data_IF_322165486287
#
_entry.id   IF_322165486287
#
_cell.length_a   1.000
_cell.length_b   1.000
_cell.length_c   1.000
_cell.angle_alpha   90.00
_cell.angle_beta   90.00
_cell.angle_gamma   90.00
#
_symmetry.space_group_name_H-M   'P 1'
#
loop_
_entity.id
_entity.type
_entity.pdbx_description
1 polymer ?
#
# COMPACT_ATOMS: atom_id res chain seq x y z
N UNK A 1 7.53 12.30 29.16
CA UNK A 1 6.32 12.46 28.06
C UNK A 1 7.17 11.18 27.31
N UNK A 2 6.15 10.28 26.32
CA UNK A 2 6.51 9.55 25.28
C UNK A 2 6.57 9.84 24.40
N UNK A 3 7.40 9.87 23.21
CA UNK A 3 7.67 10.19 21.67
C UNK A 3 8.07 9.41 20.75
N UNK A 4 7.61 8.95 19.78
CA UNK A 4 8.50 8.76 18.44
C UNK A 4 9.49 9.92 18.28
N UNK A 5 10.30 9.78 17.21
CA UNK A 5 10.78 10.37 16.40
C UNK A 5 10.97 9.61 14.82
N UNK A 6 10.47 10.49 13.88
CA UNK A 6 10.14 10.52 12.48
C UNK A 6 10.74 11.45 11.82
N UNK A 7 11.51 10.72 10.64
CA UNK A 7 11.94 12.17 9.43
C UNK A 7 12.64 11.15 8.24
N UNK A 8 12.61 11.74 7.03
CA UNK A 8 12.99 11.19 5.91
C UNK A 8 14.43 11.89 5.45
N UNK A 9 15.39 11.09 5.32
CA UNK A 9 16.67 11.04 4.44
C UNK A 9 16.42 10.09 3.52
N UNK A 10 16.95 10.86 2.25
CA UNK A 10 17.02 10.20 0.64
C UNK A 10 15.65 9.18 0.58
N UNK A 11 15.92 8.43 0.00
CA UNK A 11 14.39 7.41 -0.37
C UNK A 11 13.91 6.69 0.70
N UNK A 12 14.63 6.91 2.09
CA UNK A 12 14.06 6.33 3.25
C UNK A 12 13.05 7.10 4.54
N UNK A 13 12.43 6.35 4.62
CA UNK A 13 12.00 6.77 6.11
C UNK A 13 12.62 6.21 7.25
N UNK A 14 12.75 6.91 8.49
CA UNK A 14 13.59 6.54 9.92
C UNK A 14 12.59 6.73 10.30
N UNK A 15 12.27 5.77 11.49
CA UNK A 15 11.67 5.60 13.02
C UNK A 15 12.41 5.25 14.34
N UNK A 16 12.83 6.54 15.11
CA UNK A 16 13.45 6.13 16.80
C UNK A 16 12.39 6.14 17.55
N UNK A 17 12.69 5.29 18.67
CA UNK A 17 11.83 5.08 19.53
C UNK A 17 12.58 4.95 21.11
N UNK A 18 12.35 6.01 21.67
CA UNK A 18 13.85 6.13 23.02
C UNK A 18 12.64 5.17 24.17
N UNK A 19 11.65 4.53 24.09
CA UNK A 19 10.49 3.67 24.88
C UNK A 19 11.71 3.35 25.57
N UNK A 20 13.26 2.63 24.97
CA UNK A 20 14.24 1.70 26.12
C UNK A 20 14.85 2.76 26.28
N UNK A 21 14.62 3.68 26.84
CA UNK A 21 15.21 4.10 28.23
C UNK A 21 15.64 3.60 29.28
N UNK A 22 15.47 2.62 29.58
CA UNK A 22 15.99 1.39 30.28
C UNK A 22 17.33 1.39 29.84
N UNK A 23 17.77 1.91 30.74
CA UNK A 23 19.88 1.67 31.20
C UNK A 23 20.31 0.65 30.22
N UNK A 24 20.83 1.08 29.32
CA UNK A 24 21.62 -0.15 28.05
C UNK A 24 21.19 -0.94 26.85
N UNK A 25 20.13 -0.55 27.05
CA UNK A 25 19.11 -1.09 25.95
C UNK A 25 19.76 0.11 24.31
N UNK A 26 20.26 -0.43 23.40
CA UNK A 26 20.05 1.44 22.01
C UNK A 26 18.60 1.65 21.88
N UNK A 27 18.57 2.47 21.68
CA UNK A 27 17.25 3.02 20.85
C UNK A 27 17.47 2.69 19.44
N UNK A 28 16.13 1.84 19.06
CA UNK A 28 16.10 0.60 18.10
C UNK A 28 15.55 1.93 16.62
N UNK A 29 16.62 2.30 16.09
CA UNK A 29 16.08 2.60 15.08
C UNK A 29 16.04 1.64 13.89
N UNK A 30 14.17 2.23 13.57
CA UNK A 30 14.05 1.14 12.06
C UNK A 30 13.82 2.18 10.70
N UNK A 31 14.51 1.87 9.46
CA UNK A 31 14.78 2.05 8.44
C UNK A 31 13.67 1.49 7.72
N UNK A 32 12.69 2.03 6.51
CA UNK A 32 11.48 1.47 5.84
C UNK A 32 12.25 2.18 4.25
N UNK A 33 11.76 1.89 3.16
CA UNK A 33 11.39 2.50 2.06
C UNK A 33 10.96 3.71 2.49
N UNK A 34 10.71 4.70 1.70
CA UNK A 34 10.17 6.33 1.24
C UNK A 34 8.77 5.41 1.33
N UNK A 35 7.64 5.73 1.85
CA UNK A 35 5.88 5.71 2.44
C UNK A 35 5.85 4.64 2.70
N UNK A 36 6.70 3.85 3.02
CA UNK A 36 6.21 2.03 3.26
C UNK A 36 5.05 2.05 4.34
N UNK A 37 5.80 2.81 5.27
CA UNK A 37 4.81 2.79 6.47
C UNK A 37 3.13 3.38 6.18
N UNK A 38 3.02 4.52 5.97
CA UNK A 38 1.74 4.72 5.34
C UNK A 38 1.40 3.87 3.89
N UNK A 39 2.02 3.30 3.02
CA UNK A 39 1.16 2.49 2.07
C UNK A 39 0.75 0.77 2.91
N UNK A 40 2.06 0.57 3.61
CA UNK A 40 1.32 -1.00 3.94
C UNK A 40 0.39 -0.43 5.43
N UNK A 41 -0.13 0.61 5.76
CA UNK A 41 -1.12 1.01 6.61
C UNK A 41 -2.75 0.86 5.92
N UNK A 42 -2.59 1.42 4.24
CA UNK A 42 -3.28 1.46 3.60
C UNK A 42 -3.83 -0.52 3.48
N UNK A 43 -2.90 -1.34 3.58
CA UNK A 43 -2.74 -2.54 2.96
C UNK A 43 -3.30 -3.84 4.27
N UNK A 44 -3.95 -2.54 5.61
CA UNK A 44 -4.19 -3.75 6.65
C UNK A 44 -5.65 -4.16 6.23
N UNK A 45 -5.96 -5.47 6.90
CA UNK A 45 -7.40 -5.80 6.93
C UNK A 45 -7.87 -5.00 7.92
N UNK A 46 -8.84 -3.75 7.34
CA UNK A 46 -10.10 -3.12 8.37
C UNK A 46 -10.97 -4.51 8.81
N UNK A 47 -11.47 -5.36 8.64
CA UNK A 47 -12.46 -6.41 9.45
C UNK A 47 -12.06 -7.18 10.80
N UNK A 48 -10.15 -7.49 10.45
CA UNK A 48 -9.83 -8.00 11.54
C UNK A 48 -9.13 -6.96 12.52
N UNK A 49 -8.58 -5.45 12.00
CA UNK A 49 -7.92 -4.38 12.86
C UNK A 49 -8.93 -4.11 13.52
N UNK A 50 -9.90 -3.62 13.54
CA UNK A 50 -11.06 -2.67 13.81
C UNK A 50 -11.68 -3.03 15.21
N UNK A 51 -12.07 -4.51 14.93
CA UNK A 51 -12.60 -5.04 16.57
C UNK A 51 -10.88 -4.97 17.80
N UNK A 52 -9.75 -5.63 17.20
CA UNK A 52 -8.85 -5.72 17.96
C UNK A 52 -8.51 -4.12 18.31
N UNK A 53 -8.57 -3.18 17.81
CA UNK A 53 -8.20 -2.04 18.10
C UNK A 53 -9.59 -1.28 19.15
N UNK A 54 -10.71 -1.82 19.00
CA UNK A 54 -12.39 -1.49 20.52
C UNK A 54 -11.88 -2.66 21.15
N UNK A 55 -11.41 -3.28 21.33
CA UNK A 55 -10.99 -4.43 22.88
C UNK A 55 -9.55 -3.93 23.07
N UNK A 56 -8.85 -3.56 22.30
CA UNK A 56 -7.62 -3.07 23.21
C UNK A 56 -8.31 -1.30 24.18
N UNK A 57 -8.97 -0.94 23.28
CA UNK A 57 -9.29 0.68 23.67
C UNK A 57 -10.24 0.26 24.99
N UNK A 58 -11.42 -0.69 25.06
CA UNK A 58 -12.21 -0.85 26.49
C UNK A 58 -11.53 -1.83 27.61
N UNK A 59 -10.42 -2.40 27.02
CA UNK A 59 -9.71 -2.60 28.49
C UNK A 59 -8.84 -2.06 28.68
N UNK A 60 -8.10 -0.84 28.17
CA UNK A 60 -7.10 0.14 28.49
C UNK A 60 -8.40 1.11 29.14
N UNK A 61 -9.09 1.33 28.91
CA UNK A 61 -10.55 2.27 29.35
C UNK A 61 -10.72 1.34 31.03
N UNK A 62 -10.47 0.25 30.61
CA UNK A 62 -11.31 -0.39 32.17
C UNK A 62 -9.88 -0.57 33.14
N UNK A 63 -8.97 -0.71 32.41
CA UNK A 63 -7.60 -0.89 33.26
C UNK A 63 -7.49 0.34 33.85
N UNK A 64 -7.49 1.60 33.42
CA UNK A 64 -7.73 3.18 33.71
C UNK A 64 -8.81 3.84 35.03
N UNK A 65 -9.78 2.97 34.86
CA UNK A 65 -10.70 3.41 35.68
C UNK A 65 -10.66 2.23 37.28
N UNK A 66 -9.98 1.13 36.93
CA UNK A 66 -10.41 -0.20 38.09
C UNK A 66 -8.76 -0.15 38.31
N UNK A 67 -7.93 -0.22 37.98
CA UNK A 67 -5.89 -0.98 38.01
C UNK A 67 -6.45 -2.48 38.18
N UNK A 68 -7.60 -2.82 36.74
CA UNK A 68 -7.48 -4.23 36.49
C UNK A 68 -5.86 -4.50 35.86
N UNK A 69 -5.18 -5.38 35.97
CA UNK A 69 -3.84 -5.72 35.59
C UNK A 69 -4.16 -6.64 34.75
N UNK A 70 -5.51 -7.52 34.86
CA UNK A 70 -5.76 -8.60 33.84
C UNK A 70 -6.49 -7.58 32.60
N UNK A 71 -7.27 -6.42 32.60
CA UNK A 71 -7.56 -5.50 31.55
C UNK A 71 -6.50 -4.94 30.80
N UNK A 72 -5.28 -4.64 31.53
CA UNK A 72 -4.07 -4.06 31.37
C UNK A 72 -3.35 -5.14 30.30
N UNK A 73 -3.21 -6.42 30.54
CA UNK A 73 -2.57 -7.39 29.97
C UNK A 73 -2.97 -8.12 28.82
N UNK A 74 -4.86 -8.01 28.66
CA UNK A 74 -5.20 -8.51 27.19
C UNK A 74 -5.04 -7.35 26.45
N UNK A 75 -5.27 -5.84 27.10
CA UNK A 75 -4.69 -4.76 25.97
C UNK A 75 -3.40 -4.71 25.57
N UNK A 76 -2.25 -5.64 26.10
CA UNK A 76 -1.26 -5.31 25.93
C UNK A 76 -0.74 -6.62 24.73
N UNK A 77 -1.84 -7.75 25.33
CA UNK A 77 -1.28 -8.75 24.34
C UNK A 77 -2.02 -8.65 22.90
N UNK A 78 -2.87 -8.17 22.92
CA UNK A 78 -3.61 -7.56 21.54
C UNK A 78 -2.51 -6.53 20.83
N UNK A 79 -2.50 -5.36 21.62
CA UNK A 79 -1.74 -4.58 20.81
C UNK A 79 0.01 -5.46 20.20
N UNK A 80 0.25 -6.16 20.82
CA UNK A 80 1.14 -6.85 20.51
C UNK A 80 1.40 -7.67 19.48
N UNK A 81 0.48 -8.31 19.55
CA UNK A 81 -0.18 -8.69 18.03
C UNK A 81 -0.40 -8.37 16.93
N UNK A 82 -0.92 -6.47 17.12
CA UNK A 82 -0.80 -5.41 16.20
C UNK A 82 0.47 -5.34 15.85
N UNK A 83 1.43 -4.98 16.76
CA UNK A 83 3.15 -4.16 16.86
C UNK A 83 3.55 -5.45 15.67
N UNK A 84 3.15 -6.58 15.68
CA UNK A 84 4.02 -7.33 14.40
C UNK A 84 3.48 -7.41 12.88
N UNK A 85 2.20 -6.81 13.05
CA UNK A 85 1.50 -6.75 11.81
C UNK A 85 1.95 -4.71 11.06
N UNK A 86 2.14 -3.63 12.19
CA UNK A 86 2.70 -3.16 11.57
C UNK A 86 3.30 -1.38 12.47
N UNK A 87 4.09 -0.85 11.95
CA UNK A 87 5.18 -0.11 12.80
C UNK A 87 4.20 1.12 13.40
N UNK A 88 3.06 1.44 13.31
CA UNK A 88 2.79 2.07 13.92
C UNK A 88 2.15 1.83 15.56
N UNK A 89 1.51 0.35 14.85
CA UNK A 89 0.97 -0.22 16.10
C UNK A 89 2.30 -0.72 17.26
N UNK A 90 2.85 -0.74 16.26
CA UNK A 90 4.63 -1.08 17.16
C UNK A 90 5.16 -0.03 18.29
N UNK A 91 4.60 0.92 17.55
CA UNK A 91 5.02 2.78 18.37
C UNK A 91 3.82 2.73 19.37
N UNK A 92 2.54 2.39 19.28
CA UNK A 92 1.34 2.68 20.30
C UNK A 92 1.99 1.35 21.25
N UNK A 93 2.50 0.06 21.17
CA UNK A 93 2.81 -0.89 22.18
C UNK A 93 3.73 -0.58 22.86
N UNK A 94 5.13 0.02 22.12
CA UNK A 94 5.54 0.54 23.19
C UNK A 94 6.08 2.01 23.96
N UNK A 95 4.34 2.65 23.54
CA UNK A 95 4.49 3.70 24.37
C UNK A 95 3.59 3.49 25.20
N UNK A 96 2.52 2.32 25.09
CA UNK A 96 1.99 1.70 26.34
C UNK A 96 2.58 0.97 27.12
N UNK A 97 4.18 0.45 26.87
CA UNK A 97 5.06 -0.43 27.49
C UNK A 97 5.88 0.59 28.43
N UNK A 98 6.13 1.89 27.95
CA UNK A 98 7.16 2.27 28.40
C UNK A 98 6.11 3.66 29.13
N UNK A 99 4.74 3.32 29.96
CA UNK A 99 4.62 3.55 30.87
C UNK A 99 4.42 3.49 32.10
N UNK A 100 5.03 2.14 31.91
CA UNK A 100 5.37 1.49 33.28
C UNK A 100 6.94 1.85 33.59
N UNK A 101 6.86 1.96 34.71
CA UNK A 101 8.05 2.31 35.54
C UNK A 101 8.24 1.41 36.53
N UNK A 102 9.73 1.91 37.28
CA UNK A 102 10.22 0.74 38.36
C UNK A 102 9.11 1.45 39.51
N UNK A 103 8.86 2.76 39.70
CA UNK A 103 8.16 3.06 40.53
C UNK A 103 6.51 2.96 40.78
N UNK A 104 6.18 2.30 39.44
CA UNK A 104 4.48 2.15 39.02
C UNK A 104 4.61 2.89 38.23
N UNK A 105 2.93 3.02 37.81
CA UNK A 105 2.63 3.60 36.55
C UNK A 105 2.43 5.28 36.53
N UNK A 106 3.01 5.94 35.35
CA UNK A 106 2.17 7.08 35.39
C UNK A 106 1.14 7.03 34.78
N UNK A 107 0.23 7.48 35.76
CA UNK A 107 -0.81 8.05 35.94
C UNK A 107 -1.40 8.74 34.65
N UNK A 108 -0.82 9.82 34.53
CA UNK A 108 -1.37 11.06 33.82
C UNK A 108 -1.01 10.20 32.38
N UNK A 109 0.47 9.49 32.06
CA UNK A 109 0.63 9.27 30.24
C UNK A 109 -0.72 8.06 30.17
N UNK A 110 -1.14 7.14 31.67
CA UNK A 110 -1.94 6.05 31.43
C UNK A 110 -3.64 6.84 30.62
N UNK A 111 -3.78 7.67 31.14
CA UNK A 111 -4.84 8.60 30.65
C UNK A 111 -5.03 9.20 29.37
N UNK A 112 -3.91 9.44 29.31
CA UNK A 112 -3.33 10.41 27.54
C UNK A 112 -3.78 9.00 26.87
N UNK A 113 -2.96 7.44 27.22
CA UNK A 113 -2.98 6.47 25.98
C UNK A 113 -4.63 6.26 26.10
N UNK A 114 -5.35 6.28 26.84
CA UNK A 114 -6.60 5.65 26.92
C UNK A 114 -7.77 6.67 26.13
N UNK A 115 -7.21 7.86 25.89
CA UNK A 115 -7.96 8.99 25.03
C UNK A 115 -7.01 9.06 23.66
N UNK A 116 -6.32 8.62 23.37
CA UNK A 116 -5.72 8.62 22.27
C UNK A 116 -6.04 7.12 21.23
N UNK A 117 -5.92 6.13 22.06
CA UNK A 117 -6.71 4.41 21.89
C UNK A 117 -7.28 4.78 21.49
N UNK A 118 -8.44 5.09 22.28
CA UNK A 118 -10.01 5.31 21.81
C UNK A 118 -10.15 6.30 20.25
N UNK A 119 -9.59 7.26 20.21
CA UNK A 119 -9.87 7.89 19.55
C UNK A 119 -9.04 7.33 18.43
N UNK A 120 -7.96 6.77 18.13
CA UNK A 120 -7.12 5.96 17.17
C UNK A 120 -8.26 4.95 16.30
N UNK A 121 -8.88 4.03 17.45
CA UNK A 121 -9.93 2.78 17.20
C UNK A 121 -11.13 3.63 16.66
N UNK A 122 -11.55 4.61 16.81
CA UNK A 122 -12.53 5.07 16.16
C UNK A 122 -12.64 5.63 15.32
N UNK A 123 -11.36 6.59 14.79
CA UNK A 123 -11.23 7.05 13.73
C UNK A 123 -10.66 6.35 12.63
N UNK A 124 -9.93 5.13 12.67
CA UNK A 124 -9.24 4.24 12.26
C UNK A 124 -9.48 3.85 10.62
N UNK A 125 -10.86 3.67 10.14
CA UNK A 125 -11.39 3.75 8.79
C UNK A 125 -11.62 4.67 8.32
N UNK A 126 -12.15 5.77 9.05
CA UNK A 126 -11.97 7.14 8.22
C UNK A 126 -10.73 7.76 8.08
N UNK A 127 -10.11 7.54 8.56
CA UNK A 127 -8.44 8.10 8.22
C UNK A 127 -7.47 7.47 7.43
N UNK A 128 -8.27 5.95 7.14
CA UNK A 128 -7.81 5.29 6.05
C UNK A 128 -8.62 5.74 4.53
N UNK A 129 -9.81 6.30 4.53
CA UNK A 129 -10.06 6.70 3.46
C UNK A 129 -10.01 7.47 3.33
N UNK A 130 -9.29 8.96 4.30
CA UNK A 130 -9.17 10.36 3.79
C UNK A 130 -7.79 10.22 3.15
N UNK A 131 -7.03 9.22 3.56
CA UNK A 131 -5.56 9.11 2.95
C UNK A 131 -5.53 8.26 1.80
N UNK A 132 -6.09 7.36 1.26
CA UNK A 132 -6.72 7.15 0.09
C UNK A 132 -7.17 7.79 -0.99
N UNK A 133 -8.19 8.65 -0.23
CA UNK A 133 -9.01 9.65 -0.95
C UNK A 133 -7.57 10.81 -1.34
N UNK A 134 -7.14 11.05 -0.44
CA UNK A 134 -5.55 12.15 -0.95
C UNK A 134 -4.59 11.72 -1.51
N UNK A 135 -4.32 10.12 -1.60
CA UNK A 135 -3.38 9.62 -2.90
C UNK A 135 -3.97 10.06 -4.58
N UNK A 136 -5.24 9.59 -4.25
CA UNK A 136 -5.86 9.75 -5.43
C UNK A 136 -6.08 11.01 -6.19
N UNK A 137 -6.64 11.97 -5.51
CA UNK A 137 -6.92 13.55 -5.37
C UNK A 137 -5.58 14.18 -5.82
N UNK A 138 -4.52 13.63 -5.13
CA UNK A 138 -3.13 15.00 -4.83
C UNK A 138 -2.28 13.85 -5.71
N UNK A 139 -1.47 12.88 -5.02
CA UNK A 139 -0.55 12.21 -5.18
C UNK A 139 -0.64 11.11 -6.76
N UNK A 140 -1.58 11.13 -7.33
CA UNK A 140 -1.74 9.91 -8.08
C UNK A 140 -1.35 10.46 -9.51
N UNK A 141 -0.39 9.80 -10.23
CA UNK A 141 0.12 10.23 -11.66
C UNK A 141 -0.29 10.37 -12.27
N UNK A 142 -1.81 8.85 -12.64
CA UNK A 142 -2.85 8.66 -13.78
C UNK A 142 -4.26 9.88 -13.11
N UNK A 143 -4.55 9.98 -12.46
CA UNK A 143 -5.94 10.82 -12.21
C UNK A 143 -5.55 12.43 -11.74
N UNK A 144 -4.48 12.64 -10.39
CA UNK A 144 -4.28 13.94 -10.44
C UNK A 144 -3.55 14.92 -10.97
N UNK A 145 -2.50 13.92 -12.23
CA UNK A 145 -1.34 14.71 -12.65
C UNK A 145 -0.12 14.64 -11.93
N UNK A 146 0.89 15.41 -12.45
CA UNK A 146 2.14 15.22 -12.25
C UNK A 146 2.83 16.45 -11.28
N UNK A 147 2.10 17.09 -10.46
CA UNK A 147 2.11 18.16 -9.89
C UNK A 147 1.44 18.26 -8.23
N UNK A 148 2.46 17.13 -7.97
CA UNK A 148 1.49 17.20 -5.90
C UNK A 148 1.37 19.03 -5.20
N UNK A 149 1.62 19.38 -5.59
CA UNK A 149 1.63 20.56 -5.01
C UNK A 149 0.65 21.55 -5.31
N UNK A 150 0.33 21.70 -6.86
CA UNK A 150 -0.81 22.59 -7.56
C UNK A 150 -1.86 21.37 -7.50
N UNK A 151 -1.75 20.49 -6.97
CA UNK A 151 -3.26 19.77 -6.61
C UNK A 151 -3.58 19.91 -5.34
N UNK A 152 -2.33 19.45 -4.50
CA UNK A 152 -2.53 20.19 -2.56
C UNK A 152 -3.52 21.35 -2.96
N UNK A 153 -3.07 22.91 -3.81
CA UNK A 153 -3.06 24.03 -3.26
C UNK A 153 -4.83 23.86 -3.99
N UNK A 154 -4.97 23.47 -4.99
CA UNK A 154 -6.44 22.94 -5.56
C UNK A 154 -7.35 22.44 -4.63
N UNK A 155 -7.23 21.33 -3.86
CA UNK A 155 -7.47 20.61 -2.97
C UNK A 155 -8.07 21.26 -1.70
N UNK A 156 -7.11 22.42 -1.11
CA UNK A 156 -7.14 23.10 -0.10
C UNK A 156 -7.35 24.01 0.02
N UNK A 157 -7.73 25.01 -1.33
CA UNK A 157 -8.01 26.15 -1.13
C UNK A 157 -9.04 26.63 -0.28
N UNK A 158 -8.71 27.89 0.52
CA UNK A 158 -9.59 28.62 1.45
C UNK A 158 -10.97 29.21 1.19
N UNK A 159 -11.28 28.97 -0.28
CA UNK A 159 -13.03 29.93 -1.17
C UNK A 159 -13.66 28.71 -1.29
N UNK A 160 -13.14 27.56 -1.34
CA UNK A 160 -14.17 26.28 -1.80
C UNK A 160 -14.57 25.60 -0.51
N UNK A 161 -15.82 25.09 0.39
CA UNK A 161 -15.82 24.27 1.04
C UNK A 161 -15.37 22.66 0.79
N UNK A 162 -14.20 22.79 1.76
CA UNK A 162 -13.59 21.21 2.08
C UNK A 162 -13.97 20.18 1.55
N UNK A 163 -13.85 19.02 1.06
CA UNK A 163 -14.54 17.93 0.74
C UNK A 163 -14.30 17.06 1.97
N UNK A 164 -14.79 16.69 2.54
CA UNK A 164 -15.41 16.03 4.25
C UNK A 164 -14.18 15.17 4.44
N UNK A 165 -14.62 14.41 3.59
CA UNK A 165 -13.78 12.96 2.88
C UNK A 165 -11.80 13.17 2.68
N UNK A 166 -11.59 14.13 2.21
CA UNK A 166 -10.10 14.61 2.53
C UNK A 166 -9.16 14.78 3.37
N UNK A 167 -8.33 14.71 3.67
CA UNK A 167 -7.10 14.37 4.49
C UNK A 167 -7.05 15.65 5.57
N UNK A 168 -7.62 15.79 6.49
CA UNK A 168 -7.26 17.49 7.06
C UNK A 168 -5.85 17.35 7.76
N UNK A 169 -5.11 18.20 7.40
CA UNK A 169 -4.09 18.62 7.81
C UNK A 169 -4.12 19.19 9.17
N UNK A 170 -3.58 19.08 10.50
CA UNK A 170 -3.35 19.67 11.48
C UNK A 170 -1.92 20.08 11.75
N UNK A 171 -1.37 21.28 12.77
CA UNK A 171 -0.31 21.63 13.26
C UNK A 171 0.37 20.50 13.75
N UNK A 172 1.41 19.95 13.07
CA UNK A 172 2.36 19.08 14.08
C UNK A 172 3.85 19.50 14.40
N UNK A 173 4.19 18.88 15.44
CA UNK A 173 5.34 19.64 16.18
C UNK A 173 6.90 18.92 14.87
N UNK A 174 7.36 19.88 14.71
CA UNK A 174 8.73 19.32 13.57
C UNK A 174 9.81 20.88 14.19
N UNK A 175 10.71 19.80 14.65
CA UNK A 175 12.26 20.26 14.79
C UNK A 175 12.79 20.16 13.55
N UNK A 176 14.21 20.65 13.26
CA UNK A 176 14.97 20.97 12.29
C UNK A 176 16.58 20.18 12.99
N UNK A 177 16.84 19.29 12.67
CA UNK A 177 18.05 18.52 13.11
C UNK A 177 18.95 17.72 12.30
N UNK A 178 20.37 17.70 12.52
CA UNK A 178 21.21 16.60 12.07
C UNK A 178 20.73 15.62 12.30
N UNK A 179 20.39 14.98 11.25
CA UNK A 179 19.62 13.26 11.39
C UNK A 179 21.09 12.38 10.50
N UNK A 180 21.87 12.57 9.91
CA UNK A 180 23.63 12.27 9.32
C UNK A 180 24.41 13.14 9.53
N UNK A 181 25.38 12.40 8.77
CA UNK A 181 27.05 13.67 9.12
C UNK A 181 26.67 14.90 8.29
N UNK A 182 26.58 16.04 7.68
CA UNK A 182 26.79 16.64 7.28
C UNK A 182 24.89 17.08 6.81
N UNK A 183 24.46 16.56 7.26
CA UNK A 183 22.61 16.71 6.93
C UNK A 183 21.75 16.79 7.50
N UNK A 184 21.13 17.84 7.33
CA UNK A 184 19.89 18.36 8.73
C UNK A 184 18.73 17.88 7.51
N UNK A 185 17.63 17.54 8.65
CA UNK A 185 16.41 17.46 8.14
C UNK A 185 14.92 17.79 8.92
N UNK A 186 14.02 18.36 8.64
CA UNK A 186 12.58 18.40 9.32
C UNK A 186 12.81 16.73 9.94
N UNK A 187 12.23 17.07 11.82
CA UNK A 187 11.97 15.55 12.18
C UNK A 187 10.67 15.93 13.38
N UNK A 188 9.64 15.00 13.06
CA UNK A 188 8.90 14.69 13.70
C UNK A 188 8.76 14.00 15.13
N UNK A 189 8.33 14.59 16.31
CA UNK A 189 8.21 14.60 17.53
C UNK A 189 6.63 14.49 17.95
N UNK A 190 6.69 13.09 17.19
CA UNK A 190 4.76 12.86 17.99
C UNK A 190 4.68 11.06 19.13
N UNK A 191 3.80 11.46 19.49
CA UNK A 191 2.81 10.14 19.97
C UNK A 191 2.03 9.54 19.00
N UNK A 192 1.25 10.30 18.61
CA UNK A 192 0.07 10.47 17.56
C UNK A 192 0.54 9.62 16.44
N UNK A 193 -0.16 8.48 16.36
CA UNK A 193 -0.13 7.72 14.38
C UNK A 193 -0.82 8.68 13.39
N UNK A 194 -1.52 9.57 13.91
CA UNK A 194 -2.47 10.68 12.82
C UNK A 194 -0.86 11.80 12.66
N UNK A 195 -0.93 12.55 13.05
CA UNK A 195 0.93 12.71 12.69
C UNK A 195 1.92 12.38 12.06
N UNK A 196 2.08 11.20 11.72
CA UNK A 196 2.83 10.49 11.21
C UNK A 196 2.53 10.45 9.89
N UNK A 197 1.38 10.15 10.04
CA UNK A 197 0.60 10.23 8.71
C UNK A 197 0.33 11.66 7.75
N UNK A 198 -0.04 12.54 8.81
CA UNK A 198 -0.15 13.46 7.98
C UNK A 198 1.75 14.23 7.86
N UNK A 199 2.80 13.80 8.64
CA UNK A 199 3.73 14.65 8.33
C UNK A 199 4.37 13.03 6.38
N UNK A 200 3.69 12.42 6.80
CA UNK A 200 4.21 11.46 5.42
C UNK A 200 3.78 12.20 4.09
N UNK A 201 2.61 12.27 4.45
CA UNK A 201 1.51 12.58 3.89
C UNK A 201 1.76 14.71 2.70
N UNK A 202 2.33 15.16 3.76
CA UNK A 202 3.59 16.43 3.59
C UNK A 202 4.64 16.02 2.89
N UNK A 203 5.48 15.65 3.12
CA UNK A 203 6.83 14.95 2.45
C UNK A 203 6.74 15.00 1.43
N UNK A 204 5.24 13.95 1.18
CA UNK A 204 5.21 13.91 -0.11
C UNK A 204 4.83 15.01 -1.38
N UNK A 205 4.13 15.49 -0.82
CA UNK A 205 3.70 17.57 -1.44
C UNK A 205 4.95 18.30 -1.81
N UNK A 206 5.72 18.29 -0.41
CA UNK A 206 6.95 19.26 -0.68
C UNK A 206 8.30 18.39 -1.41
N UNK A 207 8.49 16.85 -1.64
CA UNK A 207 9.13 16.37 -2.29
C UNK A 207 8.92 16.50 -3.71
N UNK A 208 7.75 16.32 -3.88
CA UNK A 208 6.67 15.98 -5.50
C UNK A 208 6.86 14.89 -5.79
N UNK A 209 6.67 14.30 -4.66
CA UNK A 209 6.95 12.69 -4.84
C UNK A 209 5.01 12.50 -5.48
N UNK A 210 5.18 11.89 -6.57
CA UNK A 210 3.64 11.16 -7.05
C UNK A 210 3.72 9.68 -6.57
N UNK A 211 2.41 8.89 -6.64
CA UNK A 211 2.46 7.48 -6.35
C UNK A 211 1.80 7.06 -7.28
N UNK A 212 1.60 5.50 -7.82
CA UNK A 212 0.69 5.00 -8.76
C UNK A 212 0.28 4.00 -8.38
N UNK A 213 -1.19 3.16 -8.74
CA UNK A 213 -1.63 1.51 -8.13
C UNK A 213 -0.71 0.82 -9.65
N UNK A 214 0.07 -0.30 -8.98
CA UNK A 214 0.45 -0.74 -9.84
C UNK A 214 -0.20 -1.82 -10.39
N UNK A 215 -0.08 -2.23 -11.50
CA UNK A 215 -1.08 -3.19 -12.69
C UNK A 215 -0.86 -4.29 -12.53
N UNK A 216 -0.23 -4.81 -11.91
CA UNK A 216 0.19 -6.25 -10.91
C UNK A 216 -0.84 -6.72 -9.80
N UNK A 217 -0.34 -5.98 -8.90
CA UNK A 217 -0.80 -6.50 -7.60
C UNK A 217 -1.75 -5.28 -7.03
N UNK A 218 -2.47 -4.38 -7.88
CA UNK A 218 -2.94 -3.35 -7.10
C UNK A 218 -2.93 -2.53 -6.17
N UNK A 219 -1.94 -2.25 -6.08
CA UNK A 219 -1.31 -1.90 -4.51
C UNK A 219 -0.64 -0.44 -4.47
N UNK A 220 -0.59 0.91 -4.01
CA UNK A 220 0.17 1.76 -4.24
C UNK A 220 1.51 1.46 -3.87
N UNK A 221 2.12 2.44 -4.59
CA UNK A 221 3.99 2.64 -4.87
C UNK A 221 4.26 4.18 -5.10
N UNK A 222 5.59 4.20 -4.64
CA UNK A 222 5.71 5.74 -4.96
C UNK A 222 6.40 5.89 -5.85
N UNK A 223 6.74 6.76 -7.08
CA UNK A 223 7.26 7.15 -7.85
C UNK A 223 9.18 7.60 -7.97
N UNK A 224 9.46 7.27 -7.11
CA UNK A 224 11.07 8.07 -6.59
C UNK A 224 11.78 7.48 -7.53
N UNK A 225 11.72 6.87 -8.45
CA UNK A 225 12.92 6.51 -9.81
C UNK A 225 12.17 6.98 -11.43
N UNK A 226 11.69 6.15 -11.50
CA UNK A 226 11.45 6.11 -13.21
C UNK A 226 9.57 6.53 -12.66
N UNK A 227 9.50 7.72 -13.44
CA UNK A 227 7.95 8.33 -13.29
C UNK A 227 6.69 7.37 -14.02
N UNK A 228 7.46 6.76 -15.28
CA UNK A 228 6.58 5.90 -15.98
C UNK A 228 6.28 4.37 -15.64
N UNK A 229 6.79 4.19 -14.64
CA UNK A 229 6.92 2.81 -14.01
C UNK A 229 5.62 2.51 -13.48
N UNK A 230 5.02 1.28 -14.64
CA UNK A 230 3.96 0.70 -14.57
C UNK A 230 3.22 -0.18 -13.18
N UNK A 231 4.41 -0.80 -12.58
CA UNK A 231 4.59 -2.10 -11.79
C UNK A 231 5.89 -2.07 -10.47
N UNK A 232 4.91 -1.88 -9.17
CA UNK A 232 5.97 -1.89 -8.25
C UNK A 232 7.19 -2.92 -8.24
N UNK A 233 7.98 -2.29 -7.06
CA UNK A 233 9.15 -4.05 -7.11
C UNK A 233 8.80 -4.85 -5.88
N UNK A 234 8.34 -4.88 -5.52
CA UNK A 234 7.33 -5.83 -4.52
C UNK A 234 7.04 -7.12 -5.09
N UNK A 235 7.70 -7.81 -4.04
CA UNK A 235 7.65 -9.67 -4.59
C UNK A 235 6.35 -10.05 -5.05
N UNK A 236 5.78 -10.86 -5.83
CA UNK A 236 4.91 -11.55 -6.17
C UNK A 236 4.51 -12.58 -5.33
N UNK A 237 3.03 -12.93 -4.94
CA UNK A 237 2.86 -14.15 -3.97
C UNK A 237 3.35 -14.89 -4.48
N UNK A 238 4.15 -15.90 -3.65
CA UNK A 238 4.94 -17.75 -3.77
C UNK A 238 6.20 -17.35 -5.08
N UNK A 239 7.14 -16.44 -5.41
CA UNK A 239 7.84 -16.15 -6.23
C UNK A 239 9.26 -15.21 -5.84
N UNK A 240 10.17 -15.69 -6.32
CA UNK A 240 11.06 -14.70 -6.05
C UNK A 240 11.04 -13.30 -7.06
N UNK A 241 10.54 -13.76 -8.05
CA UNK A 241 9.77 -12.22 -9.19
C UNK A 241 8.90 -11.25 -8.69
N UNK A 242 9.89 -10.13 -9.58
CA UNK A 242 8.91 -9.09 -8.65
C UNK A 242 8.25 -9.09 -9.43
N UNK A 243 7.38 -7.46 -9.20
CA UNK A 243 5.52 -7.04 -9.97
C UNK A 243 6.12 -6.56 -11.38
N UNK A 244 7.87 -5.61 -11.12
CA UNK A 244 8.16 -4.96 -12.98
C UNK A 244 9.11 -6.22 -13.26
N UNK A 245 9.23 -7.31 -12.97
CA UNK A 245 9.93 -8.46 -13.76
C UNK A 245 8.73 -9.07 -14.63
N UNK A 246 7.66 -9.38 -14.13
CA UNK A 246 6.37 -10.06 -14.50
C UNK A 246 5.24 -9.75 -15.03
N UNK A 247 4.89 -8.48 -14.28
CA UNK A 247 3.60 -7.67 -14.40
C UNK A 247 3.19 -7.14 -15.90
N UNK A 248 4.30 -6.83 -17.06
CA UNK A 248 3.88 -7.03 -18.09
C UNK A 248 3.09 -8.23 -19.19
N UNK A 249 3.85 -8.94 -19.03
CA UNK A 249 3.99 -10.35 -18.83
C UNK A 249 2.30 -10.93 -18.59
N UNK A 250 1.98 -10.89 -17.57
CA UNK A 250 0.69 -11.19 -16.53
C UNK A 250 -0.67 -10.02 -17.12
N UNK A 251 -0.55 -9.46 -17.55
CA UNK A 251 -1.13 -8.16 -18.10
C UNK A 251 -1.40 -8.45 -20.01
N UNK A 252 -0.35 -8.83 -20.78
CA UNK A 252 -0.53 -9.44 -22.24
C UNK A 252 -1.45 -10.59 -21.92
N UNK A 253 -1.21 -11.42 -20.95
CA UNK A 253 -1.57 -12.83 -21.08
C UNK A 253 -2.96 -12.35 -20.44
N UNK A 254 -3.56 -11.53 -19.80
CA UNK A 254 -4.82 -12.03 -19.04
C UNK A 254 -5.51 -11.25 -19.96
N UNK A 255 -5.31 -9.66 -20.45
CA UNK A 255 -5.89 -9.86 -21.89
C UNK A 255 -6.01 -10.63 -23.25
N UNK A 256 -5.29 -11.39 -23.36
CA UNK A 256 -5.30 -12.84 -24.35
C UNK A 256 -6.70 -13.86 -23.80
N UNK A 257 -6.33 -13.86 -22.59
CA UNK A 257 -7.14 -15.04 -22.19
C UNK A 257 -9.09 -14.06 -22.15
N UNK A 258 -8.99 -12.79 -22.08
CA UNK A 258 -10.07 -12.33 -21.94
C UNK A 258 -10.54 -12.14 -23.53
N UNK A 259 -10.01 -12.30 -24.36
CA UNK A 259 -10.10 -11.76 -26.01
C UNK A 259 -10.91 -12.98 -26.36
N UNK A 260 -12.15 -13.10 -26.75
CA UNK A 260 -12.80 -13.89 -27.93
C UNK A 260 -12.58 -14.64 -28.85
N UNK A 261 -11.59 -13.84 -29.97
CA UNK A 261 -10.65 -13.86 -31.12
C UNK A 261 -9.91 -14.61 -30.31
N UNK A 262 -8.93 -14.20 -29.76
CA UNK A 262 -8.04 -15.18 -29.20
C UNK A 262 -8.02 -16.62 -28.60
N UNK A 263 -9.06 -16.96 -27.75
CA UNK A 263 -10.08 -18.23 -27.30
C UNK A 263 -10.21 -19.01 -28.96
N UNK A 264 -10.73 -18.65 -29.66
CA UNK A 264 -11.20 -19.19 -30.61
C UNK A 264 -10.38 -19.76 -31.50
N UNK A 265 -9.37 -18.95 -32.05
CA UNK A 265 -7.58 -19.34 -32.33
C UNK A 265 -7.23 -19.96 -31.67
N UNK A 266 -6.91 -19.37 -30.37
CA UNK A 266 -5.87 -21.30 -29.29
C UNK A 266 -6.92 -22.03 -29.06
N UNK A 267 -7.95 -22.63 -29.25
CA UNK A 267 -8.94 -23.44 -29.07
C UNK A 267 -8.46 -24.33 -30.72
N UNK A 268 -8.67 -23.68 -31.86
CA UNK A 268 -8.27 -24.59 -32.58
C UNK A 268 -7.22 -24.87 -33.07
N UNK A 269 -6.08 -23.93 -32.64
CA UNK A 269 -4.80 -24.23 -32.81
C UNK A 269 -4.56 -25.54 -31.73
N UNK A 270 -4.98 -25.21 -30.76
CA UNK A 270 -4.14 -26.74 -29.52
C UNK A 270 -4.87 -27.81 -30.21
N UNK A 271 -6.16 -27.93 -30.90
CA UNK A 271 -6.73 -29.00 -31.41
C UNK A 271 -6.20 -29.79 -33.02
N UNK A 272 -5.46 -28.62 -33.79
CA UNK A 272 -5.13 -29.03 -34.95
C UNK A 272 -3.73 -29.46 -34.67
N UNK A 273 -2.41 -28.93 -32.88
CA UNK A 273 -1.50 -29.18 -32.65
C UNK A 273 -1.81 -31.26 -32.59
N UNK A 274 -2.86 -31.10 -31.64
CA UNK A 274 -3.31 -32.45 -31.22
C UNK A 274 -3.08 -33.58 -32.65
N UNK A 275 -3.79 -33.00 -33.46
CA UNK A 275 -3.49 -34.28 -34.81
C UNK A 275 -2.02 -34.19 -35.71
N UNK A 276 -1.11 -33.58 -35.25
CA UNK A 276 0.14 -33.99 -35.26
C UNK A 276 0.69 -34.84 -34.79
N UNK A 277 0.61 -35.30 -33.33
CA UNK A 277 0.34 -36.38 -32.39
C UNK A 277 -0.23 -37.81 -32.95
N UNK A 278 -1.26 -37.39 -33.24
CA UNK A 278 -1.78 -38.14 -33.92
C UNK A 278 -1.85 -38.81 -35.50
N UNK A 279 -0.38 -37.89 -36.14
CA UNK A 279 -0.25 -38.05 -37.41
C UNK A 279 -1.60 -38.07 -38.31
N UNK A 280 -2.40 -37.09 -37.98
CA UNK A 280 -3.27 -37.32 -38.56
C UNK A 280 -3.38 -35.61 -39.76
N UNK A 281 -2.24 -35.22 -39.27
CA UNK A 281 -1.40 -34.03 -40.52
C UNK A 281 -0.17 -34.13 -39.87
N UNK A 282 0.88 -33.68 -41.43
CA UNK A 282 2.13 -33.14 -41.46
C UNK A 282 2.48 -32.12 -39.99
N UNK A 283 3.68 -31.80 -39.89
CA UNK A 283 4.09 -30.36 -39.90
C UNK A 283 4.15 -29.11 -40.47
N UNK A 284 4.34 -29.51 -41.50
CA UNK A 284 4.55 -28.36 -42.18
C UNK A 284 3.33 -28.08 -42.88
N UNK A 285 2.03 -29.23 -42.42
CA UNK A 285 0.40 -28.62 -43.07
C UNK A 285 0.38 -27.86 -41.91
N UNK A 286 0.33 -28.50 -40.44
CA UNK A 286 0.27 -27.14 -39.64
C UNK A 286 0.52 -25.85 -39.18
N UNK A 287 1.82 -25.56 -39.68
CA UNK A 287 3.10 -24.41 -39.80
C UNK A 287 1.90 -23.73 -40.95
N UNK A 288 1.82 -24.23 -41.82
CA UNK A 288 1.03 -23.44 -43.26
C UNK A 288 -0.46 -22.73 -42.59
N UNK A 289 -1.07 -23.85 -42.19
CA UNK A 289 -2.91 -23.18 -41.47
C UNK A 289 -2.43 -22.00 -40.46
N UNK A 290 -1.01 -22.37 -39.78
CA UNK A 290 -0.96 -21.63 -38.75
C UNK A 290 -0.72 -19.80 -39.10
N UNK A 291 -0.10 -20.11 -39.99
CA UNK A 291 0.12 -18.65 -40.65
C UNK A 291 -1.00 -18.17 -41.42
N UNK A 292 -1.73 -18.92 -42.23
CA UNK A 292 -3.25 -18.39 -42.79
C UNK A 292 -3.98 -17.65 -41.08
N UNK A 293 -3.93 -18.50 -40.22
CA UNK A 293 -5.01 -18.35 -39.02
C UNK A 293 -4.65 -17.06 -38.04
N UNK A 294 -2.94 -17.06 -38.53
CA UNK A 294 -2.98 -15.44 -38.07
C UNK A 294 -2.93 -14.19 -38.61
N UNK A 295 -3.10 -14.44 -40.04
CA UNK A 295 -3.49 -13.28 -40.84
C UNK A 295 -4.97 -13.27 -40.32
N UNK A 296 -5.98 -14.28 -40.84
CA UNK A 296 -7.23 -13.93 -40.72
C UNK A 296 -7.71 -13.66 -38.96
N UNK A 297 -6.79 -13.84 -38.24
CA UNK A 297 -7.10 -13.32 -36.98
C UNK A 297 -6.20 -11.92 -36.46
N UNK A 298 -5.52 -11.20 -37.55
CA UNK A 298 -4.91 -10.33 -37.25
C UNK A 298 -6.03 -9.17 -38.29
N UNK A 299 -7.31 -9.66 -39.53
CA UNK A 299 -8.26 -9.11 -40.26
C UNK A 299 -9.13 -9.01 -38.64
N UNK A 300 -9.76 -10.02 -37.97
CA UNK A 300 -10.57 -9.73 -37.30
C UNK A 300 -10.21 -9.08 -35.96
N UNK A 301 -9.06 -9.02 -35.47
CA UNK A 301 -8.32 -7.87 -34.30
C UNK A 301 -8.58 -6.43 -34.63
N UNK A 302 -8.70 -6.02 -36.40
CA UNK A 302 -8.57 -5.03 -37.32
C UNK A 302 -10.30 -4.42 -37.49
N UNK A 303 -11.13 -5.30 -37.21
CA UNK A 303 -12.19 -5.13 -37.33
C UNK A 303 -12.68 -5.48 -39.10
N UNK A 304 -12.00 -5.95 -40.01
CA UNK A 304 -12.10 -6.07 -40.89
C UNK A 304 -13.34 -7.46 -41.24
N UNK A 305 -13.17 -8.49 -40.42
CA UNK A 305 -13.88 -9.24 -40.46
C UNK A 305 -14.72 -9.17 -38.97
N UNK A 306 -16.25 -10.08 -38.81
CA UNK A 306 -16.76 -10.09 -37.37
C UNK A 306 -15.99 -11.30 -37.03
N UNK A 307 -16.01 -11.53 -35.83
CA UNK A 307 -15.72 -12.97 -34.80
C UNK A 307 -16.41 -13.99 -35.38
N UNK A 308 -17.68 -14.11 -35.98
CA UNK A 308 -18.01 -14.79 -36.41
C UNK A 308 -18.03 -15.73 -37.35
N UNK A 309 -17.39 -14.78 -38.15
CA UNK A 309 -16.31 -15.16 -39.83
C UNK A 309 -15.34 -15.68 -39.46
N UNK A 310 -14.77 -15.12 -38.49
CA UNK A 310 -13.36 -15.92 -38.40
C UNK A 310 -13.36 -17.11 -37.47
N UNK A 311 -14.47 -17.68 -36.63
CA UNK A 311 -14.94 -18.69 -36.42
C UNK A 311 -14.91 -19.76 -37.15
N UNK A 312 -15.92 -19.11 -38.23
CA UNK A 312 -16.00 -19.75 -39.30
C UNK A 312 -15.35 -20.40 -40.14
N UNK A 313 -14.12 -19.22 -40.36
CA UNK A 313 -13.23 -19.47 -41.42
C UNK A 313 -12.47 -21.18 -40.68
N UNK A 314 -12.12 -20.49 -39.35
CA UNK A 314 -11.07 -21.43 -38.49
C UNK A 314 -11.82 -23.12 -38.31
N UNK A 315 -13.61 -23.06 -38.80
CA UNK A 315 -13.85 -24.27 -38.74
C UNK A 315 -13.92 -25.23 -40.06
N UNK A 316 -13.81 -24.13 -41.37
CA UNK A 316 -13.68 -24.89 -42.38
C UNK A 316 -12.68 -24.59 -43.12
N UNK A 317 -11.85 -23.90 -42.40
CA UNK A 317 -10.31 -23.56 -43.22
C UNK A 317 -9.99 -25.71 -42.82
N UNK A 318 -9.16 -25.99 -44.57
CA UNK A 318 -9.12 -27.38 -44.50
C UNK A 318 -7.30 -27.27 -44.26
N UNK A 319 -6.48 -28.41 -43.78
CA UNK A 319 -5.22 -28.57 -43.82
C UNK A 319 -5.03 -29.54 -44.67
#
# INVERSE_FOLDING_TARGET
MWYAKMYFSGEKEFFENDAFGMQGVPSKQLELPFLESLLTFLELDEKEITPMLERISVNWEHFVESSDLGAHTAAMVELGMLAEKHIYFRLLYTRCFGCISVNGFDQAEIQAIALDLKEFAKQFSETRKQVEKFLECVLDVDSAGREPQKQAAKNYHHDQPRDPDLFRFEPIPLSFEPVEPGRCAPVLYSSAVRDMIDYSLRSCVERGVTVRRCKNCGRWFPQTGRVSAEYCERPVKYGEQRCREIGAFRQWTKKQTDDPIFKAYRKEYKKRFAWIKAGRITDEQFYAWSEQAREEKKKCDREIITLEDFQQWLRDSKI
#
